data_IF_976924023619
#
_entry.id   IF_976924023619
#
_cell.length_a   1.000
_cell.length_b   1.000
_cell.length_c   1.000
_cell.angle_alpha   90.00
_cell.angle_beta   90.00
_cell.angle_gamma   90.00
#
_symmetry.space_group_name_H-M   'P 1'
#
loop_
_entity.id
_entity.type
_entity.pdbx_description
1 polymer ?
#
# COMPACT_ATOMS: atom_id res chain seq x y z
N UNK A 1 -25.84 -16.73 -5.37
CA UNK A 1 -24.99 -17.60 -4.65
C UNK A 1 -23.84 -17.76 -5.81
N UNK A 2 -22.65 -18.16 -4.79
CA UNK A 2 -21.71 -19.00 -5.73
C UNK A 2 -21.90 -20.22 -6.56
N UNK A 3 -21.40 -20.24 -8.02
CA UNK A 3 -21.95 -21.61 -8.50
C UNK A 3 -20.15 -21.98 -8.16
N UNK A 4 -19.88 -23.10 -8.66
CA UNK A 4 -18.74 -24.35 -8.86
C UNK A 4 -17.96 -23.54 -9.85
N UNK A 5 -18.17 -22.62 -10.99
CA UNK A 5 -17.13 -22.09 -11.98
C UNK A 5 -16.83 -20.62 -11.24
N UNK A 6 -17.86 -19.98 -10.68
CA UNK A 6 -17.00 -18.54 -9.72
C UNK A 6 -16.44 -19.16 -8.92
N UNK A 7 -16.34 -20.11 -7.81
CA UNK A 7 -15.79 -20.60 -6.93
C UNK A 7 -14.46 -20.91 -7.51
N UNK A 8 -14.51 -21.46 -8.61
CA UNK A 8 -13.19 -21.87 -9.13
C UNK A 8 -12.13 -20.71 -9.83
N UNK A 9 -12.86 -19.80 -9.91
CA UNK A 9 -11.71 -18.81 -10.67
C UNK A 9 -11.83 -17.53 -9.54
N UNK A 10 -12.47 -17.40 -8.18
CA UNK A 10 -11.94 -17.13 -7.14
C UNK A 10 -10.75 -17.57 -7.08
N UNK A 11 -10.45 -19.36 -6.50
CA UNK A 11 -9.42 -19.94 -6.09
C UNK A 11 -8.49 -19.93 -6.63
N UNK A 12 -8.75 -19.65 -7.76
CA UNK A 12 -7.80 -19.50 -8.80
C UNK A 12 -6.64 -17.85 -8.99
N UNK A 13 -7.80 -17.15 -8.68
CA UNK A 13 -6.79 -15.94 -8.62
C UNK A 13 -6.62 -15.68 -7.11
N UNK A 14 -7.19 -16.12 -5.94
CA UNK A 14 -6.68 -15.67 -4.36
C UNK A 14 -5.29 -17.38 -4.24
N UNK A 15 -4.85 -18.04 -5.13
CA UNK A 15 -3.75 -18.37 -5.42
C UNK A 15 -2.74 -18.63 -6.06
N UNK A 16 -3.15 -17.06 -6.95
CA UNK A 16 -2.47 -16.94 -8.27
C UNK A 16 -1.89 -17.53 -9.58
N UNK A 17 -2.63 -18.66 -9.30
CA UNK A 17 -2.42 -18.86 -10.83
C UNK A 17 -3.41 -18.42 -11.67
N UNK A 18 -4.58 -18.01 -11.40
CA UNK A 18 -5.22 -16.89 -12.42
C UNK A 18 -4.59 -14.98 -12.72
N UNK A 19 -3.68 -14.85 -13.42
CA UNK A 19 -3.42 -13.12 -13.56
C UNK A 19 -4.28 -12.48 -13.43
N UNK A 20 -3.59 -11.16 -12.64
CA UNK A 20 -4.49 -10.28 -12.37
C UNK A 20 -5.05 -9.57 -13.49
N UNK A 21 -4.70 -9.01 -14.74
CA UNK A 21 -5.32 -9.12 -15.95
C UNK A 21 -6.46 -9.89 -16.31
N UNK A 22 -6.32 -10.89 -16.28
CA UNK A 22 -7.37 -11.75 -16.69
C UNK A 22 -8.71 -12.09 -15.60
N UNK A 23 -8.20 -11.70 -14.72
CA UNK A 23 -9.31 -11.82 -13.55
C UNK A 23 -9.89 -10.52 -13.03
N UNK A 24 -8.93 -9.12 -13.24
CA UNK A 24 -9.92 -7.57 -13.63
C UNK A 24 -10.65 -7.79 -14.79
N UNK A 25 -9.94 -8.46 -16.29
CA UNK A 25 -11.57 -9.04 -17.27
C UNK A 25 -12.61 -9.43 -16.71
N UNK A 26 -12.53 -10.35 -16.08
CA UNK A 26 -13.88 -11.35 -15.56
C UNK A 26 -14.41 -10.26 -14.45
N UNK A 27 -14.03 -9.63 -13.22
CA UNK A 27 -14.40 -8.77 -12.91
C UNK A 27 -15.34 -7.43 -13.24
N UNK A 28 -14.82 -7.00 -14.04
CA UNK A 28 -15.49 -5.68 -14.78
C UNK A 28 -16.47 -6.15 -16.09
N UNK A 29 -16.25 -7.51 -16.85
CA UNK A 29 -17.16 -7.91 -18.38
C UNK A 29 -18.21 -8.91 -17.83
N UNK A 30 -17.68 -9.75 -16.86
CA UNK A 30 -18.84 -10.89 -16.65
C UNK A 30 -19.81 -10.29 -16.04
N UNK A 31 -21.27 -10.48 -16.29
CA UNK A 31 -22.33 -10.08 -15.17
C UNK A 31 -22.41 -11.15 -14.62
N UNK A 32 -22.84 -12.22 -15.04
CA UNK A 32 -22.54 -13.44 -14.01
C UNK A 32 -21.73 -13.54 -12.64
N UNK A 33 -20.34 -13.09 -13.33
CA UNK A 33 -20.16 -12.89 -11.74
C UNK A 33 -20.06 -11.59 -10.54
N UNK A 34 -20.17 -10.59 -11.76
CA UNK A 34 -20.46 -9.47 -10.69
C UNK A 34 -22.21 -9.94 -9.60
N UNK A 35 -22.86 -10.43 -10.53
CA UNK A 35 -23.90 -10.63 -10.02
C UNK A 35 -23.99 -11.79 -8.73
N UNK A 36 -23.53 -12.44 -9.11
CA UNK A 36 -23.22 -13.42 -7.83
C UNK A 36 -22.00 -13.22 -6.73
N UNK A 37 -21.45 -11.41 -6.88
CA UNK A 37 -20.43 -11.33 -5.94
C UNK A 37 -21.29 -9.94 -5.04
N UNK A 38 -22.14 -9.10 -6.12
CA UNK A 38 -22.55 -7.86 -5.55
C UNK A 38 -23.72 -8.02 -4.10
N UNK A 39 -23.96 -9.16 -3.57
CA UNK A 39 -24.52 -9.21 -2.25
C UNK A 39 -23.25 -9.73 -0.99
N UNK A 40 -22.00 -10.08 -1.33
CA UNK A 40 -21.26 -9.85 -0.34
C UNK A 40 -20.94 -9.01 0.44
N UNK A 41 -20.80 -9.26 1.91
CA UNK A 41 -20.08 -7.67 2.20
C UNK A 41 -19.22 -8.50 3.71
N UNK A 42 -18.42 -8.04 3.70
CA UNK A 42 -16.76 -8.32 4.43
C UNK A 42 -17.31 -8.31 5.93
N UNK A 43 -17.34 -9.49 6.48
CA UNK A 43 -17.69 -9.23 7.75
C UNK A 43 -16.93 -8.80 8.79
N UNK A 44 -15.33 -8.59 8.57
CA UNK A 44 -14.36 -9.06 9.07
C UNK A 44 -13.92 -7.38 9.25
N UNK A 45 -13.95 -6.40 8.50
CA UNK A 45 -14.17 -4.69 9.14
C UNK A 45 -14.86 -4.49 9.31
N UNK A 46 -14.89 -4.33 10.79
CA UNK A 46 -15.98 -3.91 11.95
C UNK A 46 -16.81 -2.69 11.52
N UNK A 47 -17.99 -2.93 12.12
CA UNK A 47 -19.33 -2.73 11.88
C UNK A 47 -19.87 -0.89 11.23
N UNK A 48 -18.39 -0.55 10.71
CA UNK A 48 -18.34 1.19 10.28
C UNK A 48 -18.50 1.48 8.84
N UNK A 49 -18.68 0.33 7.94
CA UNK A 49 -18.29 0.64 6.39
C UNK A 49 -19.29 -0.56 5.67
N UNK A 50 -20.43 0.04 4.98
CA UNK A 50 -21.08 -0.95 3.89
C UNK A 50 -19.75 -0.90 3.08
N UNK A 51 -18.62 -1.81 2.68
CA UNK A 51 -18.48 -2.30 1.16
C UNK A 51 -18.67 -2.60 0.23
N UNK A 52 -19.35 -1.79 -0.82
CA UNK A 52 -19.77 -2.35 -2.09
C UNK A 52 -18.55 -3.13 -2.69
N UNK A 53 -18.58 -4.28 -2.83
CA UNK A 53 -17.84 -5.08 -3.53
C UNK A 53 -17.63 -4.61 -5.29
N UNK A 54 -18.66 -4.62 -5.44
CA UNK A 54 -18.45 -4.06 -7.07
C UNK A 54 -18.30 -2.59 -7.14
N UNK A 55 -18.08 -1.60 -6.58
CA UNK A 55 -17.53 -0.33 -6.06
C UNK A 55 -16.18 -0.32 -6.06
N UNK A 56 -16.08 -1.52 -4.88
CA UNK A 56 -14.37 -1.46 -4.72
C UNK A 56 -13.68 -2.31 -6.15
N UNK A 57 -13.82 -2.38 -6.84
CA UNK A 57 -13.40 -3.53 -7.98
C UNK A 57 -13.61 -2.04 -9.41
N UNK A 58 -14.35 -1.92 -9.14
CA UNK A 58 -14.68 -0.98 -10.30
C UNK A 58 -14.02 0.68 -9.82
N UNK A 59 -12.91 0.88 -8.63
CA UNK A 59 -12.26 2.00 -8.57
C UNK A 59 -11.13 1.67 -8.16
N UNK A 60 -10.46 0.31 -8.53
CA UNK A 60 -9.41 -0.49 -8.47
C UNK A 60 -8.37 0.02 -9.13
N UNK A 61 -7.27 0.85 -8.73
CA UNK A 61 -6.40 0.92 -9.79
C UNK A 61 -5.41 -0.79 -9.64
N UNK A 62 -5.63 -1.34 -10.87
CA UNK A 62 -5.40 -2.59 -11.24
C UNK A 62 -3.72 -2.63 -11.06
N UNK A 63 -3.36 -1.37 -11.35
CA UNK A 63 -1.57 -1.75 -11.75
C UNK A 63 -0.95 -1.03 -10.47
N UNK A 64 -1.75 -0.94 -9.09
CA UNK A 64 -1.26 -0.40 -8.14
C UNK A 64 -1.19 -1.81 -7.02
N UNK A 65 -0.03 -2.42 -6.58
CA UNK A 65 -0.15 -3.62 -6.03
C UNK A 65 -0.47 -3.38 -4.53
N UNK A 66 -0.78 -2.97 -3.44
CA UNK A 66 -1.72 -2.48 -2.76
C UNK A 66 -3.17 -2.87 -2.53
N UNK A 67 -3.58 -2.32 -3.93
CA UNK A 67 -4.37 -2.22 -4.06
C UNK A 67 -5.02 -3.84 -4.81
N UNK A 68 -4.39 -4.38 -5.64
CA UNK A 68 -4.66 -5.80 -5.83
C UNK A 68 -4.61 -6.90 -4.42
N UNK A 69 -3.95 -6.55 -3.97
CA UNK A 69 -3.76 -7.08 -2.44
C UNK A 69 -5.00 -7.11 -1.91
N UNK A 70 -5.51 -5.82 -1.58
CA UNK A 70 -6.97 -5.45 -0.69
C UNK A 70 -8.17 -6.26 -1.63
N UNK A 71 -7.67 -6.36 -2.79
CA UNK A 71 -8.73 -7.20 -3.65
C UNK A 71 -8.76 -8.50 -3.45
N UNK A 72 -7.37 -8.93 -3.50
CA UNK A 72 -6.91 -10.82 -2.86
C UNK A 72 -7.57 -11.10 -1.89
N UNK A 73 -7.52 -10.34 -0.62
CA UNK A 73 -7.97 -10.97 0.66
C UNK A 73 -9.62 -10.79 0.67
N UNK A 74 -10.08 -9.64 0.02
CA UNK A 74 -11.52 -10.11 0.07
C UNK A 74 -12.15 -10.96 -0.54
N UNK A 75 -11.63 -11.65 -1.38
CA UNK A 75 -11.86 -12.80 -2.31
C UNK A 75 -11.48 -13.89 -1.64
N UNK A 76 -10.52 -14.11 -0.94
CA UNK A 76 -9.97 -15.12 0.27
C UNK A 76 -10.73 -15.42 1.15
N UNK A 77 -11.61 -14.02 2.05
CA UNK A 77 -12.22 -13.73 3.13
C UNK A 77 -14.03 -14.53 2.19
N UNK A 78 -14.88 -13.97 1.12
CA UNK A 78 -15.49 -14.59 0.24
C UNK A 78 -15.23 -16.20 0.64
N UNK A 79 -14.51 -16.60 0.26
CA UNK A 79 -14.40 -18.35 0.09
C UNK A 79 -14.06 -18.87 1.58
N UNK A 80 -13.90 -17.73 2.23
CA UNK A 80 -14.03 -18.88 3.69
C UNK A 80 -15.10 -18.43 4.40
N UNK A 81 -16.08 -17.34 4.51
CA UNK A 81 -17.13 -17.22 4.83
C UNK A 81 -18.43 -17.92 4.17
N UNK A 82 -17.63 -18.62 3.34
CA UNK A 82 -18.98 -19.37 2.52
C UNK A 82 -18.14 -21.13 2.82
N UNK A 83 -17.38 -20.60 3.65
CA UNK A 83 -16.85 -22.66 3.95
C UNK A 83 -16.43 -23.19 3.04
N UNK A 84 -15.62 -22.48 2.01
CA UNK A 84 -15.00 -23.16 1.05
C UNK A 84 -13.19 -23.26 1.64
N UNK A 85 -12.90 -24.73 1.36
CA UNK A 85 -12.39 -25.64 1.57
C UNK A 85 -11.41 -25.45 0.49
N UNK A 86 -9.84 -25.98 0.79
CA UNK A 86 -8.68 -26.36 -0.54
C UNK A 86 -8.28 -25.30 -1.23
N UNK A 87 -8.40 -24.17 -1.07
CA UNK A 87 -7.34 -22.84 -1.88
C UNK A 87 -6.49 -22.72 -1.12
N UNK A 88 -5.51 -22.29 -1.51
CA UNK A 88 -3.86 -22.11 -0.97
C UNK A 88 -3.88 -20.30 -0.60
N UNK A 89 -4.09 -19.47 0.07
CA UNK A 89 -3.13 -17.70 -0.40
C UNK A 89 -1.95 -17.92 -0.47
N UNK A 90 -1.49 -17.60 -1.69
CA UNK A 90 -0.68 -17.17 -2.57
C UNK A 90 -0.21 -15.98 -2.65
N UNK A 91 0.71 -15.25 -1.12
CA UNK A 91 0.77 -13.90 -0.81
C UNK A 91 1.78 -13.61 -1.94
N UNK A 92 1.29 -13.60 -3.46
CA UNK A 92 2.13 -13.29 -4.29
C UNK A 92 2.19 -11.55 -4.48
N UNK A 93 1.81 -10.90 -3.55
CA UNK A 93 2.05 -9.50 -2.92
C UNK A 93 2.39 -9.35 -2.03
N UNK A 94 2.74 -10.15 -1.10
CA UNK A 94 3.67 -9.76 0.36
C UNK A 94 5.04 -10.10 -0.07
N UNK A 95 5.30 -11.09 -0.81
CA UNK A 95 6.32 -11.69 -1.87
C UNK A 95 7.04 -9.77 -2.56
N UNK A 96 6.26 -9.45 -2.93
CA UNK A 96 6.79 -8.18 -3.77
C UNK A 96 7.11 -7.09 -2.69
N UNK A 97 6.10 -6.44 -1.67
CA UNK A 97 6.07 -6.05 -1.14
C UNK A 97 7.44 -5.68 0.27
N UNK A 98 7.15 -6.88 0.48
CA UNK A 98 8.26 -7.97 1.40
C UNK A 98 9.28 -8.08 1.22
N UNK A 99 9.45 -8.37 -0.53
CA UNK A 99 11.07 -7.98 -0.95
C UNK A 99 11.81 -6.58 -0.80
N UNK A 100 11.27 -6.22 -0.53
CA UNK A 100 11.48 -4.46 -0.47
C UNK A 100 11.74 -4.05 0.84
N UNK A 101 10.84 -4.03 1.98
CA UNK A 101 10.67 -4.11 3.35
C UNK A 101 11.97 -3.60 3.68
N UNK A 102 12.66 -4.73 4.04
CA UNK A 102 14.11 -4.52 4.38
C UNK A 102 14.95 -3.04 3.26
N UNK A 103 14.37 -2.08 2.66
CA UNK A 103 14.82 -1.05 2.29
C UNK A 103 14.45 0.13 2.62
N UNK A 104 13.11 -0.25 2.89
CA UNK A 104 12.22 0.92 3.94
C UNK A 104 13.07 1.73 5.17
N UNK A 105 13.48 2.41 5.51
CA UNK A 105 14.74 2.93 6.71
C UNK A 105 13.03 2.84 7.59
N UNK A 106 13.57 2.45 8.83
CA UNK A 106 12.55 2.51 10.35
C UNK A 106 12.44 3.75 10.62
N UNK A 107 12.95 5.38 9.94
CA UNK A 107 12.90 6.42 10.80
C UNK A 107 11.76 7.44 9.58
N UNK A 108 11.30 6.48 8.51
CA UNK A 108 10.51 7.19 7.92
C UNK A 108 8.71 7.00 8.77
N UNK A 109 8.14 8.01 8.61
CA UNK A 109 6.66 8.82 8.98
C UNK A 109 6.03 7.56 8.44
N UNK A 110 4.70 6.94 8.71
CA UNK A 110 3.66 6.49 8.29
C UNK A 110 3.47 7.10 7.11
N UNK A 111 2.94 8.29 7.09
CA UNK A 111 2.61 8.65 5.62
C UNK A 111 3.64 8.59 4.47
N UNK A 112 4.79 8.55 4.82
CA UNK A 112 6.05 8.70 3.62
C UNK A 112 6.25 7.02 3.52
N UNK A 113 6.31 6.61 4.10
CA UNK A 113 6.11 4.78 3.69
C UNK A 113 5.02 4.52 2.81
N UNK A 114 3.82 5.14 3.11
CA UNK A 114 2.83 4.98 1.95
C UNK A 114 3.24 5.38 0.61
N UNK A 115 3.78 6.52 0.45
CA UNK A 115 4.24 7.02 -0.46
C UNK A 115 5.71 6.34 -0.91
N UNK A 116 6.17 5.94 -0.29
CA UNK A 116 7.44 4.91 -0.75
C UNK A 116 7.02 3.57 -1.45
N UNK A 117 5.45 2.99 -0.89
CA UNK A 117 5.11 1.72 -1.78
C UNK A 117 4.19 2.47 -3.12
N UNK A 118 3.53 3.39 -2.91
CA UNK A 118 3.10 4.03 -4.01
C UNK A 118 3.33 4.69 -5.56
N UNK A 119 4.81 5.26 -4.74
CA UNK A 119 5.50 6.26 -5.52
C UNK A 119 6.63 5.54 -5.95
N UNK A 120 7.33 4.80 -5.30
CA UNK A 120 8.67 4.04 -5.57
C UNK A 120 8.72 3.11 -5.62
N UNK A 121 7.96 1.52 -4.92
CA UNK A 121 8.51 0.67 -4.91
C UNK A 121 7.40 0.16 -6.10
N UNK A 122 5.67 0.52 -6.43
CA UNK A 122 4.88 0.21 -7.64
C UNK A 122 5.74 1.17 -8.86
N UNK A 123 6.68 1.77 -8.90
CA UNK A 123 7.15 2.26 -9.87
C UNK A 123 8.62 1.77 -10.17
N UNK A 124 8.99 0.59 -9.61
CA UNK A 124 10.31 0.16 -10.07
C UNK A 124 10.62 -0.30 -11.60
N UNK A 125 11.05 0.02 -12.21
CA UNK A 125 11.09 -0.28 -13.78
C UNK A 125 12.01 -2.00 -13.76
N UNK A 126 10.60 -2.59 -14.56
CA UNK A 126 10.53 -3.90 -14.75
C UNK A 126 11.79 -4.97 -15.14
N UNK A 127 12.83 -4.02 -16.06
CA UNK A 127 13.82 -4.13 -16.89
C UNK A 127 15.00 -4.28 -16.23
N UNK A 128 15.03 -3.64 -14.70
CA UNK A 128 16.36 -4.42 -14.01
C UNK A 128 15.98 -5.42 -13.31
N UNK A 129 17.05 -6.00 -13.34
CA UNK A 129 17.22 -7.10 -12.17
C UNK A 129 17.20 -6.74 -11.11
N UNK A 130 17.38 -7.65 -9.96
CA UNK A 130 17.08 -7.55 -8.31
C UNK A 130 18.02 -6.92 -7.69
N UNK A 131 19.19 -6.83 -8.16
CA UNK A 131 20.59 -5.79 -7.60
C UNK A 131 19.96 -4.48 -7.74
N UNK A 132 20.05 -4.43 -8.86
CA UNK A 132 19.37 -2.60 -9.66
C UNK A 132 18.22 -2.71 -9.31
N UNK A 133 17.38 -2.95 -8.63
CA UNK A 133 15.98 -2.81 -8.60
C UNK A 133 16.26 -2.20 -7.28
N UNK A 134 16.91 -2.99 -6.00
CA UNK A 134 16.66 -2.38 -4.85
C UNK A 134 18.00 -0.97 -4.41
N UNK A 135 19.04 -1.41 -5.46
CA UNK A 135 19.90 0.01 -6.02
C UNK A 135 19.18 0.94 -5.83
N UNK A 136 17.92 1.16 -7.03
CA UNK A 136 16.83 2.36 -7.55
C UNK A 136 16.33 2.36 -6.18
N UNK A 137 15.83 1.41 -5.42
CA UNK A 137 14.67 2.11 -4.82
C UNK A 137 15.23 2.40 -3.15
N UNK A 138 16.58 2.42 -3.00
CA UNK A 138 17.62 3.16 -2.07
C UNK A 138 17.65 4.29 -2.33
N UNK A 139 18.04 4.67 -3.72
CA UNK A 139 18.37 6.04 -4.42
C UNK A 139 17.43 7.23 -4.26
N UNK A 140 15.96 6.39 -4.83
CA UNK A 140 14.81 7.07 -4.82
C UNK A 140 14.56 8.01 -3.20
N UNK A 141 14.43 6.78 -2.44
CA UNK A 141 14.21 7.06 -0.73
C UNK A 141 15.03 8.12 -0.56
N UNK A 142 15.69 7.90 -0.87
CA UNK A 142 17.44 9.08 -0.09
C UNK A 142 17.62 10.60 -0.79
N UNK A 143 16.60 10.61 -2.17
CA UNK A 143 16.18 11.77 -3.24
C UNK A 143 15.17 12.20 -2.95
N UNK A 144 14.13 11.58 -2.18
CA UNK A 144 12.68 11.85 -1.72
C UNK A 144 12.89 12.59 -0.24
N UNK A 145 13.26 11.54 0.60
CA UNK A 145 13.49 12.22 1.97
C UNK A 145 14.68 12.99 2.32
N UNK A 146 15.21 14.02 2.30
CA UNK A 146 16.20 14.63 2.69
C UNK A 146 16.02 14.76 3.84
N UNK A 147 17.64 15.08 4.41
CA UNK A 147 18.08 15.23 5.88
C UNK A 147 19.26 16.08 5.65
N UNK A 148 19.58 17.53 6.73
CA UNK A 148 21.08 17.99 6.80
C UNK A 148 22.12 17.09 7.66
N UNK A 149 22.10 16.38 8.79
CA UNK A 149 22.64 16.05 9.31
C UNK A 149 22.30 14.07 9.72
N UNK A 150 21.44 14.40 10.07
CA UNK A 150 20.29 12.41 10.66
C UNK A 150 19.15 12.76 10.34
N UNK A 151 18.53 11.34 9.77
CA UNK A 151 17.12 11.42 10.08
C UNK A 151 16.43 11.68 11.27
N UNK A 152 15.01 12.29 11.51
CA UNK A 152 14.35 11.93 12.18
C UNK A 152 14.14 10.98 13.08
N UNK A 153 13.85 10.95 14.65
CA UNK A 153 13.29 9.72 15.49
C UNK A 153 12.18 10.44 16.02
N UNK A 154 10.63 9.93 15.08
CA UNK A 154 9.60 10.10 15.25
C UNK A 154 9.13 9.23 16.57
N UNK A 155 8.44 10.17 17.35
CA UNK A 155 7.88 9.59 18.93
C UNK A 155 6.66 8.78 18.89
N UNK A 156 5.89 8.97 17.53
CA UNK A 156 5.16 8.56 16.88
C UNK A 156 4.75 8.00 15.53
N UNK A 157 3.39 8.01 14.83
CA UNK A 157 3.42 8.08 13.30
C UNK A 157 4.26 8.54 12.91
N UNK A 158 4.42 10.15 13.18
CA UNK A 158 5.02 10.94 12.16
C UNK A 158 4.62 11.63 11.23
N UNK A 159 4.83 12.69 10.79
CA UNK A 159 4.36 13.34 9.29
C UNK A 159 5.36 14.02 8.66
N UNK A 160 5.62 13.11 7.70
CA UNK A 160 6.80 14.62 6.81
C UNK A 160 6.05 15.52 5.92
N UNK A 161 6.16 16.46 6.02
CA UNK A 161 5.40 17.42 5.27
C UNK A 161 5.87 17.73 4.07
N UNK A 162 4.70 18.25 3.32
CA UNK A 162 5.24 18.39 1.52
C UNK A 162 4.81 19.95 1.50
N UNK A 163 5.48 20.81 0.35
CA UNK A 163 5.39 21.81 -0.09
C UNK A 163 3.71 21.54 -0.80
N UNK A 164 3.31 23.41 -1.40
CA UNK A 164 1.92 23.14 -1.87
C UNK A 164 2.08 22.07 -3.33
N UNK A 165 3.55 22.27 -3.84
CA UNK A 165 3.78 21.26 -5.25
C UNK A 165 3.78 19.92 -4.54
N UNK A 166 3.89 19.32 -3.35
CA UNK A 166 3.67 17.78 -3.42
C UNK A 166 4.95 17.15 -2.87
N UNK A 167 6.35 18.13 -2.89
CA UNK A 167 7.99 17.62 -2.69
C UNK A 167 7.32 17.79 -1.31
N UNK A 168 8.16 16.81 -1.16
CA UNK A 168 8.88 16.20 0.62
C UNK A 168 10.14 17.24 1.44
N UNK A 169 9.51 18.45 2.41
CA UNK A 169 10.18 19.06 2.96
C UNK A 169 11.69 18.50 2.95
N UNK A 170 12.73 19.15 3.93
CA UNK A 170 14.16 18.53 3.93
C UNK A 170 13.89 18.65 5.87
N UNK A 171 14.11 17.35 6.34
CA UNK A 171 14.48 17.50 8.08
C UNK A 171 15.85 18.27 8.21
N UNK A 172 15.82 19.05 9.40
CA UNK A 172 16.67 20.04 9.40
C UNK A 172 16.93 19.51 11.26
N UNK A 173 16.35 19.42 11.84
CA UNK A 173 16.53 19.26 13.58
C UNK A 173 15.43 18.88 13.88
N UNK A 174 15.26 18.09 15.20
CA UNK A 174 14.27 17.66 16.44
C UNK A 174 15.14 18.18 17.73
N UNK A 175 13.61 18.38 18.56
CA UNK A 175 14.45 18.87 20.16
C UNK A 175 13.42 18.27 20.59
N UNK A 176 13.73 18.05 22.02
CA UNK A 176 12.76 17.07 22.80
C UNK A 176 12.53 18.30 24.07
N UNK A 177 11.57 18.45 24.26
CA UNK A 177 11.67 18.89 25.62
C UNK A 177 10.04 18.33 26.93
N UNK A 178 10.58 17.77 27.45
CA UNK A 178 9.70 16.72 28.35
C UNK A 178 9.09 15.50 27.48
N UNK A 179 7.81 15.57 27.54
CA UNK A 179 7.31 14.57 26.51
C UNK A 179 7.09 15.06 25.03
N UNK A 180 7.17 16.36 24.73
CA UNK A 180 7.00 16.94 23.89
C UNK A 180 8.19 17.01 22.71
N UNK A 181 8.20 16.72 21.52
CA UNK A 181 9.06 16.19 20.62
C UNK A 181 8.48 17.31 19.45
N UNK A 182 9.50 18.78 19.14
CA UNK A 182 9.19 19.08 17.52
C UNK A 182 10.44 19.07 16.82
N UNK A 183 9.57 18.58 15.44
CA UNK A 183 10.68 18.39 14.25
C UNK A 183 10.61 19.37 13.59
N UNK A 184 11.31 20.36 13.03
CA UNK A 184 11.75 21.24 12.42
C UNK A 184 12.21 20.50 10.76
N UNK A 185 11.43 21.01 9.67
CA UNK A 185 11.49 20.77 8.09
C UNK A 185 11.61 22.29 7.44
N UNK A 186 12.42 22.30 6.76
CA UNK A 186 12.99 23.69 5.53
C UNK A 186 12.43 23.20 4.21
N UNK A 187 11.64 24.03 3.79
CA UNK A 187 11.42 24.12 2.11
C UNK A 187 12.89 24.55 1.29
N UNK A 188 13.44 23.05 0.64
CA UNK A 188 14.45 24.06 0.05
C UNK A 188 14.76 25.08 -1.32
N UNK A 189 13.61 25.07 -1.27
CA UNK A 189 13.34 26.37 -2.98
C UNK A 189 13.00 27.73 -1.46
N UNK A 190 12.37 27.65 -0.50
CA UNK A 190 11.26 29.30 0.08
C UNK A 190 12.31 29.64 0.92
N UNK A 191 13.53 28.12 1.78
CA UNK A 191 14.13 28.58 3.02
C UNK A 191 12.70 29.03 3.95
N UNK A 192 11.57 28.73 3.99
CA UNK A 192 10.72 28.88 5.17
C UNK A 192 10.44 27.19 5.53
N UNK A 193 10.89 27.74 7.32
CA UNK A 193 10.78 26.38 8.12
C UNK A 193 9.41 26.15 8.31
N UNK A 194 9.15 24.82 8.86
CA UNK A 194 7.69 24.25 9.30
C UNK A 194 8.18 23.13 10.91
N UNK A 195 7.48 23.43 11.67
CA UNK A 195 7.84 22.91 12.70
C UNK A 195 6.12 21.72 12.83
N UNK A 196 6.67 20.37 13.55
CA UNK A 196 5.72 19.15 13.51
C UNK A 196 6.03 18.67 14.72
N UNK A 197 5.15 18.56 15.75
CA UNK A 197 5.11 18.24 16.88
C UNK A 197 4.40 16.76 17.48
N UNK A 198 4.65 15.68 18.39
CA UNK A 198 4.63 14.76 18.84
C UNK A 198 4.54 14.53 20.82
N UNK A 199 3.77 14.22 21.12
CA UNK A 199 3.78 13.84 22.19
C UNK A 199 4.22 12.22 22.53
N UNK A 200 5.64 11.98 23.21
CA UNK A 200 5.59 10.26 23.62
C UNK A 200 4.66 10.00 24.44
#
# INVERSE_FOLDING_TARGET
MLNSEIIQTIKNFVAGTLSVDKFKKICVTNANFRDAIKDFKDMNIGDKYDYDILKMIDNCNWNNATQQFKIQIIFSDILIDNNIKGFHKTDLYFDKSCLYEDLIPDWLSDDAMTYVDEEIIDKVPEELNEKDKKKWIKQRIKETFKYEKKPPEFAQEGVWPQDEDGNFLVFRKQKEKGELVTYTFVNPKTKEEVECQEMY
#
